data_IF_882055030169
#
_entry.id   IF_882055030169
#
_cell.length_a   1.000
_cell.length_b   1.000
_cell.length_c   1.000
_cell.angle_alpha   90.00
_cell.angle_beta   90.00
_cell.angle_gamma   90.00
#
_symmetry.space_group_name_H-M   'P 1'
#
loop_
_entity.id
_entity.type
_entity.pdbx_description
1 polymer ?
#
# COMPACT_ATOMS: atom_id res chain seq x y z
N UNK A 1 23.63 -8.56 0.16
CA UNK A 1 22.77 -8.93 -1.03
C UNK A 1 21.44 -7.97 -1.30
N UNK A 2 21.11 -7.01 -2.41
CA UNK A 2 19.99 -6.50 -2.39
C UNK A 2 19.25 -7.30 -2.37
N UNK A 3 17.82 -7.07 -1.75
CA UNK A 3 16.75 -7.70 -2.06
C UNK A 3 16.56 -7.65 -3.61
N UNK A 4 16.50 -8.58 -4.49
CA UNK A 4 15.64 -8.99 -5.78
C UNK A 4 14.18 -8.52 -6.21
N UNK A 5 13.54 -8.55 -5.03
CA UNK A 5 11.91 -8.23 -4.73
C UNK A 5 11.72 -6.64 -4.29
N UNK A 6 10.02 -6.42 -4.42
CA UNK A 6 9.85 -5.10 -4.44
C UNK A 6 10.21 -4.99 -2.80
N UNK A 7 10.10 -3.58 -2.07
CA UNK A 7 10.05 -2.73 -1.09
C UNK A 7 9.67 -3.37 -0.04
N UNK A 8 9.88 -4.04 1.01
CA UNK A 8 8.40 -4.05 1.57
C UNK A 8 8.28 -2.83 2.87
N UNK A 9 7.45 -2.02 2.64
CA UNK A 9 7.13 -0.85 3.26
C UNK A 9 6.11 -1.13 4.50
N UNK A 10 6.07 -0.45 5.24
CA UNK A 10 5.13 -0.07 6.87
C UNK A 10 4.44 1.52 6.49
N UNK A 11 3.09 1.89 6.94
CA UNK A 11 2.26 2.87 7.19
C UNK A 11 3.54 3.87 7.54
N UNK A 12 3.72 4.92 7.91
CA UNK A 12 4.62 5.48 8.94
C UNK A 12 3.62 6.49 9.50
N UNK A 13 2.69 7.05 8.53
CA UNK A 13 1.56 8.06 9.03
C UNK A 13 2.00 9.54 9.16
N UNK A 14 1.39 10.54 9.32
CA UNK A 14 1.80 11.67 9.75
C UNK A 14 2.26 12.76 8.19
N UNK A 15 1.75 11.97 6.82
CA UNK A 15 2.35 12.89 5.42
C UNK A 15 1.79 13.78 5.16
N UNK A 16 2.15 14.68 4.76
CA UNK A 16 1.19 15.71 4.30
C UNK A 16 0.55 15.72 2.64
N UNK A 17 -0.59 15.78 2.88
CA UNK A 17 -1.57 15.63 1.78
C UNK A 17 -1.83 14.07 1.76
N UNK A 18 -2.22 13.43 1.87
CA UNK A 18 -2.14 12.02 1.56
C UNK A 18 -3.17 12.00 0.69
N UNK A 19 -3.00 11.03 -0.50
CA UNK A 19 -3.84 11.24 -1.58
C UNK A 19 -3.70 9.53 -1.73
N UNK A 20 -5.07 9.04 -2.11
CA UNK A 20 -5.50 7.55 -2.69
C UNK A 20 -4.21 6.95 -3.80
N UNK A 21 -3.59 5.88 -3.96
CA UNK A 21 -2.71 5.31 -4.99
C UNK A 21 -3.33 4.01 -5.29
N UNK A 22 -3.30 3.83 -6.50
CA UNK A 22 -4.27 2.16 -7.49
C UNK A 22 -3.08 1.17 -6.92
N UNK A 23 -3.25 0.07 -6.79
CA UNK A 23 -2.63 -1.06 -6.56
C UNK A 23 -2.76 -1.46 -7.40
N UNK A 24 -1.72 -2.53 -7.98
CA UNK A 24 -1.61 -3.56 -9.02
C UNK A 24 -1.49 -4.51 -8.60
N UNK A 25 -1.40 -5.58 -7.60
CA UNK A 25 -1.69 -6.85 -7.27
C UNK A 25 -2.11 -7.00 -5.36
N UNK A 26 -2.96 -7.65 -5.45
CA UNK A 26 -3.48 -8.23 -3.87
C UNK A 26 -2.97 -9.86 -4.10
N UNK A 27 -2.03 -10.40 -2.91
CA UNK A 27 -1.96 -11.56 -3.03
C UNK A 27 -2.40 -12.27 -1.60
N UNK A 28 -3.07 -13.47 -1.17
CA UNK A 28 -3.31 -13.98 -0.06
C UNK A 28 -1.79 -14.56 1.01
N UNK A 29 -1.91 -14.11 1.86
CA UNK A 29 -0.75 -14.13 2.65
C UNK A 29 -1.19 -14.33 4.43
N UNK A 30 -1.00 -15.62 4.36
CA UNK A 30 -1.65 -16.22 5.84
C UNK A 30 -2.83 -15.57 6.69
N UNK A 31 -2.74 -14.88 7.61
CA UNK A 31 -3.84 -14.46 7.93
C UNK A 31 -4.08 -12.84 7.47
N UNK A 32 -3.44 -12.48 6.18
CA UNK A 32 -3.94 -10.62 5.73
C UNK A 32 -3.59 -11.29 4.17
N UNK A 33 -3.30 -10.27 3.50
CA UNK A 33 -3.18 -10.06 1.88
C UNK A 33 -1.61 -8.92 2.10
N UNK A 34 -1.03 -9.42 1.23
CA UNK A 34 -0.07 -8.60 0.28
C UNK A 34 -0.67 -7.86 -0.56
N UNK A 35 -0.12 -6.34 -0.15
CA UNK A 35 -0.56 -5.34 -1.44
C UNK A 35 0.57 -4.65 -2.01
N UNK A 36 0.96 -5.06 -3.61
CA UNK A 36 1.96 -4.99 -4.13
C UNK A 36 1.21 -3.39 -5.12
N UNK A 37 2.01 -2.39 -5.57
CA UNK A 37 1.85 -1.48 -5.99
C UNK A 37 3.02 -0.51 -6.57
N UNK A 38 3.14 0.43 -7.68
CA UNK A 38 4.31 0.99 -8.46
C UNK A 38 3.85 2.70 -8.00
N UNK A 39 5.21 2.55 -7.21
CA UNK A 39 5.05 4.56 -6.89
C UNK A 39 6.39 5.00 -7.07
N UNK A 40 6.51 6.22 -6.64
CA UNK A 40 7.96 7.12 -6.34
C UNK A 40 8.40 6.09 -4.87
N UNK A 41 9.78 6.98 -4.42
CA UNK A 41 10.32 6.89 -4.14
C UNK A 41 9.90 8.11 -2.66
N UNK A 42 10.44 7.37 -1.57
CA UNK A 42 10.59 8.30 -0.26
C UNK A 42 11.38 9.64 -0.47
N UNK A 43 11.53 10.95 0.30
CA UNK A 43 10.54 11.10 1.44
C UNK A 43 8.77 11.18 0.39
N UNK A 44 9.14 11.58 -0.63
CA UNK A 44 7.72 11.85 -1.67
C UNK A 44 7.03 11.45 -1.62
N UNK A 45 7.00 10.08 -2.04
CA UNK A 45 5.70 8.71 -1.52
C UNK A 45 5.97 8.21 -0.66
N UNK A 46 5.83 8.58 1.01
CA UNK A 46 5.53 7.94 2.06
C UNK A 46 4.47 7.01 1.95
N UNK A 47 3.88 5.88 2.15
CA UNK A 47 2.82 5.25 2.73
C UNK A 47 2.86 5.91 3.79
N UNK A 48 1.49 6.46 3.94
CA UNK A 48 0.42 7.43 5.45
C UNK A 48 0.09 5.93 5.98
N UNK A 49 -1.16 5.70 5.59
CA UNK A 49 -2.01 4.93 6.09
C UNK A 49 -2.18 3.70 4.78
N UNK A 50 -3.06 2.44 5.17
CA UNK A 50 -3.61 1.72 4.37
C UNK A 50 -5.26 1.76 5.77
N UNK A 51 -6.27 2.12 4.53
CA UNK A 51 -7.90 2.05 5.12
C UNK A 51 -8.25 0.07 4.38
N UNK A 52 -8.77 -0.42 5.01
CA UNK A 52 -9.52 -1.82 5.29
C UNK A 52 -10.74 -1.58 5.41
N UNK A 53 -11.22 -1.50 4.58
CA UNK A 53 -13.34 -2.04 4.89
C UNK A 53 -13.59 -3.96 4.15
N UNK A 54 -14.05 -4.39 5.33
CA UNK A 54 -13.84 -5.82 5.63
C UNK A 54 -15.69 -6.32 5.24
N UNK A 55 -16.67 -6.66 4.26
CA UNK A 55 -17.73 -7.22 4.51
C UNK A 55 -17.33 -8.84 4.11
N UNK A 56 -18.74 -9.21 3.75
CA UNK A 56 -18.55 -10.82 3.78
C UNK A 56 -18.26 -11.73 2.41
N UNK A 57 -18.07 -10.44 1.49
CA UNK A 57 -17.77 -10.83 0.09
C UNK A 57 -16.48 -10.47 -0.26
N UNK A 58 -16.43 -8.69 0.33
CA UNK A 58 -15.27 -8.35 -0.72
C UNK A 58 -14.50 -7.57 0.56
N UNK A 59 -12.99 -7.26 0.89
CA UNK A 59 -11.82 -6.61 1.39
C UNK A 59 -11.45 -5.81 0.46
N UNK A 60 -12.27 -4.60 0.83
CA UNK A 60 -11.94 -3.21 0.34
C UNK A 60 -10.54 -2.51 1.04
N UNK A 61 -9.30 -2.64 -0.11
CA UNK A 61 -8.17 -2.04 0.88
C UNK A 61 -7.39 -0.85 -0.13
N UNK A 62 -7.56 0.46 0.66
CA UNK A 62 -7.12 1.14 0.09
C UNK A 62 -5.63 1.89 0.23
N UNK A 63 -4.95 2.35 -0.20
CA UNK A 63 -3.33 2.75 0.15
C UNK A 63 -3.45 4.02 0.38
N UNK A 64 -3.06 4.90 1.18
CA UNK A 64 -2.04 6.54 0.64
C UNK A 64 -1.12 6.68 0.53
N UNK A 65 -0.89 7.87 0.00
CA UNK A 65 0.76 7.71 0.54
C UNK A 65 0.81 9.44 0.14
N UNK A 66 1.31 10.05 0.80
CA UNK A 66 1.70 11.55 0.67
C UNK A 66 3.56 11.70 1.49
N UNK A 67 3.46 12.72 0.82
CA UNK A 67 5.39 13.62 1.42
C UNK A 67 5.35 13.43 3.25
N UNK A 68 6.94 13.19 3.33
CA UNK A 68 7.44 13.72 4.91
C UNK A 68 7.93 15.18 4.76
N UNK A 69 8.51 15.45 3.70
CA UNK A 69 9.15 16.47 3.40
C UNK A 69 8.79 17.34 2.02
N UNK A 70 8.44 18.44 2.24
CA UNK A 70 7.82 18.86 1.24
C UNK A 70 8.83 20.21 0.79
N UNK A 71 9.88 20.06 1.12
CA UNK A 71 10.94 20.82 0.12
C UNK A 71 12.32 19.60 -0.51
N UNK A 72 11.96 18.37 -0.25
CA UNK A 72 13.03 17.31 -0.90
C UNK A 72 12.14 17.22 -2.39
N UNK A 73 13.72 17.35 -3.29
CA UNK A 73 13.69 16.82 -4.49
C UNK A 73 13.18 15.61 -4.85
N UNK A 74 11.54 15.65 -5.22
CA UNK A 74 11.36 14.44 -5.83
C UNK A 74 11.54 14.31 -7.05
N UNK A 75 12.60 12.75 -7.15
CA UNK A 75 12.90 11.94 -8.64
C UNK A 75 11.78 11.39 -8.88
N UNK A 76 11.78 11.66 -10.43
CA UNK A 76 10.86 10.63 -11.21
C UNK A 76 11.32 9.41 -11.51
N UNK A 77 10.90 8.63 -10.47
CA UNK A 77 11.40 7.11 -10.44
C UNK A 77 10.21 6.32 -9.91
N UNK A 78 9.96 4.95 -10.79
CA UNK A 78 9.09 4.08 -9.99
C UNK A 78 9.95 2.90 -9.58
N UNK A 79 9.49 2.11 -7.80
CA UNK A 79 9.47 1.12 -7.81
C UNK A 79 8.50 0.60 -7.27
N UNK A 80 8.42 -0.41 -7.35
CA UNK A 80 7.27 -1.57 -6.51
C UNK A 80 7.91 -1.23 -4.92
N UNK A 81 6.80 -1.25 -4.61
CA UNK A 81 6.46 -1.34 -2.95
C UNK A 81 5.36 -2.46 -2.73
N UNK A 82 5.64 -3.11 -1.75
CA UNK A 82 4.51 -3.83 -1.15
C UNK A 82 4.27 -3.67 0.78
N UNK A 83 2.90 -4.10 0.84
CA UNK A 83 2.42 -3.77 2.42
C UNK A 83 1.74 -5.13 2.60
N UNK A 84 1.97 -5.45 4.05
CA UNK A 84 1.17 -6.55 4.07
C UNK A 84 0.09 -6.18 5.16
N UNK A 85 -1.54 -6.86 4.79
CA UNK A 85 -2.74 -5.79 5.61
C UNK A 85 -3.18 -7.44 6.33
N UNK A 86 -3.29 -7.34 7.50
CA UNK A 86 -3.55 -7.80 8.61
C UNK A 86 -5.08 -7.85 8.22
N UNK A 87 -6.14 -8.83 8.26
CA UNK A 87 -7.32 -8.90 8.16
C UNK A 87 -7.85 -9.22 9.40
N UNK A 88 -9.05 -8.99 9.96
CA UNK A 88 -9.85 -9.64 10.60
C UNK A 88 -10.54 -10.19 10.87
N UNK A 89 -11.01 -11.14 9.62
CA UNK A 89 -11.66 -11.99 9.17
C UNK A 89 -10.75 -12.64 8.20
N UNK A 90 -10.64 -14.57 8.12
CA UNK A 90 -9.70 -15.10 7.04
C UNK A 90 -10.59 -14.67 5.64
N UNK A 91 -9.39 -14.45 4.42
CA UNK A 91 -9.63 -14.00 3.33
C UNK A 91 -10.70 -15.21 2.59
N UNK A 92 -10.66 -15.96 2.76
CA UNK A 92 -11.62 -17.15 2.55
C UNK A 92 -12.64 -16.99 1.23
N UNK A 93 -11.78 -16.75 0.63
CA UNK A 93 -12.31 -16.52 -1.23
C UNK A 93 -13.15 -15.55 -1.02
N UNK A 94 -12.90 -14.16 0.01
CA UNK A 94 -13.44 -12.87 -0.33
C UNK A 94 -12.56 -12.32 -1.52
N UNK A 95 -13.56 -11.90 -2.16
CA UNK A 95 -12.62 -10.48 -3.76
C UNK A 95 -11.68 -9.55 -2.50
N UNK A 96 -10.84 -9.49 -3.23
CA UNK A 96 -10.01 -7.76 -2.68
C UNK A 96 -9.72 -6.93 -3.77
N UNK A 97 -10.53 -5.98 -3.64
CA UNK A 97 -10.92 -4.37 -4.36
C UNK A 97 -10.22 -3.39 -4.04
N UNK A 98 -9.59 -3.06 -4.98
CA UNK A 98 -8.98 -1.88 -4.73
C UNK A 98 -9.50 -0.08 -4.52
N UNK A 99 -9.70 0.38 -3.51
CA UNK A 99 -10.95 1.32 -3.39
C UNK A 99 -9.74 2.60 -3.17
N UNK A 100 -9.08 2.90 -4.57
CA UNK A 100 -8.35 4.16 -5.33
C UNK A 100 -9.13 3.98 -6.55
N UNK A 101 -9.85 2.99 -7.04
CA UNK A 101 -10.32 3.05 -8.26
C UNK A 101 -11.82 3.51 -8.09
#
# INVERSE_FOLDING_TARGET
MPSSGPELVQPKGGTLEPRKVPWTRATPAGDGVMISWSSGVEPCYTLDRVDVKEADTEVTVTLWEGTTDPEAACIQIAIEKETFVKLAKPLAGREVVDGAK
#
